data_IF_594257614816
#
_entry.id   IF_594257614816
#
_cell.length_a   1.000
_cell.length_b   1.000
_cell.length_c   1.000
_cell.angle_alpha   90.00
_cell.angle_beta   90.00
_cell.angle_gamma   90.00
#
_symmetry.space_group_name_H-M   'P 1'
#
loop_
_entity.id
_entity.type
_entity.pdbx_description
1 polymer ?
#
# COMPACT_ATOMS: atom_id res chain seq x y z
N UNK A 1 -50.88 24.26 20.55
CA UNK A 1 -49.91 25.13 20.38
C UNK A 1 -49.02 24.16 19.66
N UNK A 2 -48.52 24.20 18.23
CA UNK A 2 -47.66 23.80 17.64
C UNK A 2 -46.11 24.56 18.10
N UNK A 3 -45.41 23.76 18.54
CA UNK A 3 -43.93 24.36 18.71
C UNK A 3 -43.37 24.89 17.61
N UNK A 4 -42.95 25.82 17.11
CA UNK A 4 -42.14 26.72 16.08
C UNK A 4 -40.69 26.18 16.15
N UNK A 5 -40.71 24.64 14.52
CA UNK A 5 -39.33 24.24 14.77
C UNK A 5 -38.66 24.87 14.13
N UNK A 6 -37.45 26.18 15.04
CA UNK A 6 -36.21 26.32 14.53
C UNK A 6 -35.67 25.72 13.64
N UNK A 7 -35.92 25.90 12.33
CA UNK A 7 -34.47 25.26 11.00
C UNK A 7 -33.52 26.09 11.21
N UNK A 8 -32.59 25.14 11.89
CA UNK A 8 -31.04 25.65 11.68
C UNK A 8 -30.42 25.07 10.40
N UNK A 9 -30.11 25.90 9.81
CA UNK A 9 -29.00 26.56 8.08
C UNK A 9 -27.76 26.63 8.14
N UNK A 10 -27.08 25.40 8.08
CA UNK A 10 -26.05 25.28 8.31
C UNK A 10 -25.24 26.00 7.08
N UNK A 11 -24.06 26.66 7.43
CA UNK A 11 -23.09 27.61 6.36
C UNK A 11 -21.56 27.61 6.73
N UNK A 12 -20.78 27.36 6.08
CA UNK A 12 -19.04 27.89 5.37
C UNK A 12 -19.25 29.08 5.55
N UNK A 13 -17.89 29.48 6.45
CA UNK A 13 -17.42 31.03 6.20
C UNK A 13 -16.20 30.43 5.32
N UNK A 14 -15.82 32.03 4.32
CA UNK A 14 -15.22 32.08 3.81
C UNK A 14 -13.80 32.67 4.93
N UNK A 15 -12.57 32.20 5.03
CA UNK A 15 -11.05 32.61 6.29
C UNK A 15 -10.40 32.75 5.16
N UNK A 16 -10.17 32.87 3.93
CA UNK A 16 -9.14 33.02 3.38
C UNK A 16 -8.66 34.56 3.70
N UNK A 17 -7.30 34.71 3.93
CA UNK A 17 -6.25 36.16 4.25
C UNK A 17 -6.52 37.11 2.36
N UNK A 18 -6.71 37.86 2.68
CA UNK A 18 -6.75 38.35 0.81
C UNK A 18 -7.79 38.10 0.01
N UNK A 19 -8.59 37.13 0.34
CA UNK A 19 -9.59 37.05 -0.65
C UNK A 19 -10.79 37.68 -1.16
N UNK A 20 -11.20 38.09 -2.12
CA UNK A 20 -12.21 39.18 -2.29
C UNK A 20 -13.52 39.27 -1.83
N UNK A 21 -13.78 37.74 -1.33
CA UNK A 21 -15.38 36.94 -0.67
C UNK A 21 -14.69 36.81 1.00
N UNK A 22 -13.88 36.88 1.36
CA UNK A 22 -13.43 36.93 2.72
C UNK A 22 -14.33 37.55 3.58
N UNK A 23 -15.09 36.17 4.84
CA UNK A 23 -16.08 36.75 5.47
C UNK A 23 -17.85 35.95 4.74
N UNK A 24 -17.65 36.16 3.50
CA UNK A 24 -19.09 35.27 3.08
C UNK A 24 -19.09 34.37 3.50
N UNK A 25 -20.59 33.91 3.98
CA UNK A 25 -21.14 32.93 4.10
C UNK A 25 -21.37 32.20 2.80
N UNK A 26 -21.19 30.82 3.10
CA UNK A 26 -22.10 29.62 1.60
C UNK A 26 -22.96 28.40 2.30
N UNK A 27 -24.13 28.64 1.85
CA UNK A 27 -24.87 27.44 2.31
C UNK A 27 -24.57 25.78 2.21
N UNK A 28 -24.40 25.60 3.14
CA UNK A 28 -23.88 24.45 3.43
C UNK A 28 -24.33 22.83 2.32
N UNK A 29 -25.63 23.18 1.84
CA UNK A 29 -26.03 21.99 0.93
C UNK A 29 -25.46 22.42 -0.70
N UNK A 30 -25.16 23.39 -0.91
CA UNK A 30 -24.59 24.32 -1.97
C UNK A 30 -23.11 23.45 -2.18
N UNK A 31 -22.11 23.89 -1.27
CA UNK A 31 -20.78 23.28 -1.00
C UNK A 31 -20.95 21.99 -1.01
N UNK A 32 -21.76 21.06 0.12
CA UNK A 32 -21.41 19.66 -0.25
C UNK A 32 -22.53 18.74 -0.95
N UNK A 33 -23.10 19.79 -2.20
CA UNK A 33 -24.27 19.18 -3.31
C UNK A 33 -22.66 19.35 -4.66
N UNK A 34 -22.10 20.18 -4.34
CA UNK A 34 -21.05 20.89 -5.54
C UNK A 34 -20.08 19.48 -5.25
N UNK A 35 -20.00 19.06 -4.32
CA UNK A 35 -18.73 17.62 -3.70
C UNK A 35 -19.11 16.66 -3.91
N UNK A 36 -20.35 16.61 -3.51
CA UNK A 36 -21.01 15.08 -4.57
C UNK A 36 -20.67 14.71 -5.54
N UNK A 37 -21.34 15.72 -6.37
CA UNK A 37 -20.96 15.46 -7.86
C UNK A 37 -19.92 15.19 -8.33
N UNK A 38 -19.02 15.66 -7.88
CA UNK A 38 -17.69 15.20 -7.82
C UNK A 38 -17.21 14.11 -7.76
N UNK A 39 -17.80 13.38 -5.95
CA UNK A 39 -17.47 11.88 -6.00
C UNK A 39 -18.45 10.84 -6.28
N UNK A 40 -19.74 11.48 -7.10
CA UNK A 40 -20.72 10.40 -8.40
C UNK A 40 -19.76 10.46 -9.86
N UNK A 41 -18.93 11.74 -9.79
CA UNK A 41 -18.75 11.22 -11.25
C UNK A 41 -17.09 10.69 -11.45
N UNK A 42 -16.39 10.39 -10.30
CA UNK A 42 -15.66 9.21 -10.01
C UNK A 42 -16.00 7.99 -10.32
N UNK A 43 -17.21 7.63 -9.51
CA UNK A 43 -17.67 6.56 -9.75
C UNK A 43 -17.83 5.61 -10.99
N UNK A 44 -16.85 4.65 -11.07
CA UNK A 44 -17.05 3.84 -12.36
C UNK A 44 -18.12 2.98 -13.18
N UNK A 45 -18.54 2.52 -14.01
CA UNK A 45 -19.50 1.95 -14.68
C UNK A 45 -19.59 -0.14 -13.85
N UNK A 46 -20.42 -0.01 -13.57
CA UNK A 46 -20.46 -1.65 -13.33
C UNK A 46 -19.96 -2.52 -13.62
N UNK A 47 -19.43 -2.27 -14.98
CA UNK A 47 -18.64 -3.34 -15.44
C UNK A 47 -17.04 -3.65 -14.96
N UNK A 48 -16.89 -2.70 -14.95
CA UNK A 48 -15.64 -2.09 -14.61
C UNK A 48 -15.21 -2.33 -12.89
N UNK A 49 -16.37 -2.02 -12.42
CA UNK A 49 -16.17 -2.55 -10.99
C UNK A 49 -15.64 -3.89 -11.04
N UNK A 50 -16.63 -5.01 -11.18
CA UNK A 50 -16.23 -5.95 -11.72
C UNK A 50 -15.14 -6.71 -11.77
N UNK A 51 -14.48 -6.13 -12.83
CA UNK A 51 -12.85 -6.37 -13.26
C UNK A 51 -12.18 -5.54 -12.65
N UNK A 52 -12.02 -4.77 -11.69
CA UNK A 52 -11.30 -4.54 -11.17
C UNK A 52 -11.31 -5.08 -9.65
N UNK A 53 -12.32 -5.23 -9.21
CA UNK A 53 -12.61 -6.71 -8.06
C UNK A 53 -11.66 -8.02 -8.36
N UNK A 54 -12.17 -8.37 -9.46
CA UNK A 54 -11.01 -9.39 -9.98
C UNK A 54 -9.42 -9.55 -9.99
N UNK A 55 -8.85 -8.28 -10.72
CA UNK A 55 -7.93 -7.94 -10.75
C UNK A 55 -7.08 -7.73 -9.60
N UNK A 56 -7.88 -7.49 -8.37
CA UNK A 56 -7.72 -7.12 -7.55
C UNK A 56 -6.81 -9.01 -6.91
N UNK A 57 -7.98 -9.66 -6.97
CA UNK A 57 -7.88 -10.57 -6.11
C UNK A 57 -6.58 -11.51 -6.84
N UNK A 58 -6.57 -11.54 -8.32
CA UNK A 58 -5.75 -12.11 -8.88
C UNK A 58 -4.50 -11.51 -8.09
N UNK A 59 -4.27 -10.43 -8.42
CA UNK A 59 -2.41 -9.94 -8.17
C UNK A 59 -2.60 -10.18 -6.28
N UNK A 60 -3.61 -10.03 -5.50
CA UNK A 60 -3.42 -10.87 -4.23
C UNK A 60 -3.10 -12.25 -3.92
N UNK A 61 -3.36 -13.36 -4.46
CA UNK A 61 -3.27 -14.72 -5.03
C UNK A 61 -2.04 -15.02 -5.52
N UNK A 62 -1.66 -13.73 -6.70
CA UNK A 62 0.15 -14.16 -7.46
C UNK A 62 0.73 -13.78 -6.04
N UNK A 63 0.73 -12.59 -5.10
CA UNK A 63 1.81 -12.23 -4.09
C UNK A 63 1.63 -13.55 -3.57
N UNK A 64 0.60 -14.23 -2.87
CA UNK A 64 0.44 -14.80 -1.55
C UNK A 64 1.18 -16.55 -2.30
N UNK A 65 1.05 -16.21 -3.59
CA UNK A 65 1.27 -17.59 -4.26
C UNK A 65 3.43 -17.41 -4.72
N UNK A 66 3.95 -16.61 -4.98
CA UNK A 66 5.16 -16.03 -4.76
C UNK A 66 5.53 -16.06 -3.62
N UNK A 67 5.13 -15.91 -2.07
CA UNK A 67 5.79 -16.06 -0.89
C UNK A 67 5.43 -17.12 -0.70
N UNK A 68 4.93 -18.50 -0.78
CA UNK A 68 4.58 -19.60 -0.37
C UNK A 68 6.09 -20.16 -1.03
N UNK A 69 5.83 -20.11 -2.32
CA UNK A 69 6.82 -20.35 -3.41
C UNK A 69 8.39 -19.84 -2.87
N UNK A 70 8.63 -18.94 -2.58
CA UNK A 70 10.00 -18.33 -1.45
C UNK A 70 10.03 -19.06 -0.61
N UNK A 71 8.61 -19.37 0.54
CA UNK A 71 8.75 -20.33 1.72
C UNK A 71 9.44 -21.72 1.48
N UNK A 72 8.73 -22.17 0.21
CA UNK A 72 9.06 -23.50 -0.06
C UNK A 72 10.58 -23.51 -0.44
N UNK A 73 11.02 -22.90 -1.95
CA UNK A 73 12.53 -22.70 -2.03
C UNK A 73 13.47 -22.38 -0.63
N UNK A 74 13.17 -21.88 0.24
CA UNK A 74 14.25 -21.50 1.41
C UNK A 74 13.76 -22.83 2.13
N UNK A 75 13.09 -23.52 2.33
CA UNK A 75 12.76 -24.36 3.47
C UNK A 75 13.42 -25.51 2.30
N UNK A 76 13.94 -25.58 1.15
CA UNK A 76 14.39 -26.94 0.14
C UNK A 76 15.73 -26.50 0.50
N UNK A 77 15.99 -25.51 0.36
CA UNK A 77 17.79 -24.68 0.78
C UNK A 77 17.93 -25.30 2.01
N UNK A 78 17.38 -25.14 2.91
CA UNK A 78 17.65 -25.57 4.49
C UNK A 78 18.05 -27.64 4.51
N UNK A 79 17.17 -28.22 4.03
CA UNK A 79 16.95 -29.62 3.49
C UNK A 79 18.34 -30.16 2.77
N UNK A 80 18.94 -28.94 1.42
CA UNK A 80 20.12 -29.56 0.59
C UNK A 80 21.18 -29.09 1.31
N UNK A 81 20.64 -28.12 2.43
CA UNK A 81 22.25 -27.56 3.27
C UNK A 81 22.79 -28.95 4.65
N UNK A 82 21.54 -29.23 5.15
CA UNK A 82 21.55 -30.71 6.08
C UNK A 82 22.50 -31.76 5.49
N UNK A 83 21.73 -31.79 4.07
CA UNK A 83 22.58 -33.16 2.95
C UNK A 83 23.85 -32.80 2.99
N UNK A 84 24.48 -31.71 3.16
CA UNK A 84 26.04 -31.34 2.52
C UNK A 84 26.72 -31.68 4.30
N UNK A 85 25.69 -31.23 5.09
CA UNK A 85 26.28 -31.16 6.33
C UNK A 85 26.61 -32.72 7.03
N UNK A 86 25.61 -33.75 6.63
CA UNK A 86 25.97 -35.07 6.54
C UNK A 86 26.92 -35.58 6.23
N UNK A 87 27.22 -35.27 4.98
CA UNK A 87 28.05 -35.89 4.00
C UNK A 87 29.26 -35.22 4.60
N UNK A 88 29.84 -34.02 5.16
CA UNK A 88 30.84 -33.46 5.70
C UNK A 88 31.37 -34.21 6.87
N UNK A 89 30.34 -34.91 7.73
CA UNK A 89 30.15 -35.36 9.28
C UNK A 89 30.90 -36.89 8.58
N UNK A 90 30.34 -37.32 7.96
CA UNK A 90 30.56 -38.93 7.34
C UNK A 90 32.33 -38.95 6.95
N UNK A 91 32.89 -37.72 6.03
CA UNK A 91 33.96 -37.59 6.17
C UNK A 91 34.97 -37.16 6.84
N UNK A 92 34.62 -36.25 8.04
CA UNK A 92 35.21 -36.29 8.96
C UNK A 92 35.74 -37.80 9.81
N UNK A 93 34.48 -38.70 9.77
CA UNK A 93 35.29 -39.72 10.36
C UNK A 93 36.06 -40.58 9.82
N UNK A 94 36.28 -40.79 8.45
CA UNK A 94 36.87 -41.51 7.49
C UNK A 94 38.56 -41.04 7.54
N UNK A 95 38.71 -39.38 7.75
CA UNK A 95 39.65 -38.71 8.01
C UNK A 95 40.55 -38.40 9.20
N UNK A 96 42.18 -39.06 8.49
CA UNK A 96 42.96 -38.70 9.90
C UNK A 96 43.89 -37.14 10.02
N UNK A 97 43.92 -36.63 9.02
CA UNK A 97 44.10 -35.67 8.93
C UNK A 97 43.64 -33.70 9.35
N UNK A 98 44.32 -33.82 10.80
CA UNK A 98 43.88 -33.04 11.53
C UNK A 98 43.50 -31.37 10.75
N UNK A 99 44.64 -30.81 9.56
CA UNK A 99 44.21 -29.86 9.47
C UNK A 99 43.13 -29.91 8.21
N UNK A 100 42.69 -31.27 7.53
CA UNK A 100 41.11 -31.11 6.82
C UNK A 100 39.70 -31.39 7.94
N UNK A 101 40.33 -31.71 8.77
CA UNK A 101 39.34 -32.00 9.85
C UNK A 101 39.01 -30.14 10.36
N UNK A 102 39.60 -29.47 10.72
CA UNK A 102 39.03 -28.11 11.03
C UNK A 102 39.07 -27.52 9.85
N UNK A 103 39.21 -27.40 8.36
CA UNK A 103 38.86 -26.78 7.43
C UNK A 103 37.53 -27.48 7.54
N UNK A 104 36.69 -28.69 7.49
CA UNK A 104 35.28 -29.39 7.52
C UNK A 104 34.44 -28.76 8.83
N UNK A 105 35.03 -28.89 9.74
CA UNK A 105 34.36 -28.11 11.08
C UNK A 105 33.96 -26.63 10.82
N UNK A 106 34.51 -25.85 10.15
CA UNK A 106 34.89 -24.57 9.95
C UNK A 106 33.71 -24.39 8.13
N UNK A 107 33.26 -25.41 7.93
CA UNK A 107 32.67 -25.32 7.00
C UNK A 107 31.17 -25.60 7.28
N UNK A 108 31.12 -26.43 8.49
CA UNK A 108 30.00 -27.09 9.05
C UNK A 108 29.31 -25.76 9.77
N UNK A 109 30.57 -24.72 10.03
CA UNK A 109 29.63 -24.17 11.14
C UNK A 109 29.25 -22.94 9.84
N UNK A 110 29.64 -22.84 9.00
CA UNK A 110 29.31 -21.79 7.90
C UNK A 110 27.79 -22.23 7.84
N UNK A 111 27.29 -23.58 7.45
CA UNK A 111 26.16 -23.80 6.96
C UNK A 111 25.38 -24.08 8.13
N UNK A 112 25.53 -24.41 9.33
CA UNK A 112 24.25 -23.89 10.21
C UNK A 112 24.01 -22.67 10.70
N UNK A 113 25.10 -21.77 10.40
CA UNK A 113 24.85 -19.86 10.59
C UNK A 113 23.83 -19.76 8.88
N UNK A 114 23.98 -20.61 7.76
CA UNK A 114 23.34 -20.03 6.46
C UNK A 114 21.72 -20.85 6.67
N UNK A 115 21.70 -21.62 7.54
CA UNK A 115 20.75 -22.56 8.26
C UNK A 115 19.62 -21.58 9.17
N UNK A 116 20.18 -20.99 10.03
CA UNK A 116 19.61 -20.04 11.40
C UNK A 116 19.09 -19.11 10.26
N UNK A 117 20.03 -18.28 9.17
CA UNK A 117 19.32 -17.37 8.93
C UNK A 117 18.47 -17.55 7.71
N UNK A 118 18.30 -18.73 7.04
CA UNK A 118 17.23 -18.84 5.94
C UNK A 118 15.91 -18.87 7.24
N UNK A 119 15.66 -19.52 8.23
CA UNK A 119 14.98 -19.93 8.67
C UNK A 119 14.35 -18.64 9.75
N UNK A 120 15.01 -17.55 9.94
CA UNK A 120 14.42 -16.43 10.64
C UNK A 120 14.22 -16.15 9.28
N UNK A 121 14.34 -15.60 8.10
CA UNK A 121 14.12 -14.94 7.06
C UNK A 121 12.95 -15.90 6.76
N UNK A 122 12.76 -17.47 6.74
CA UNK A 122 11.36 -17.91 6.33
C UNK A 122 10.21 -17.37 7.32
N UNK A 123 10.29 -17.04 9.00
CA UNK A 123 10.02 -16.51 9.91
C UNK A 123 9.38 -15.55 9.89
N UNK A 124 10.47 -14.21 8.95
CA UNK A 124 10.09 -12.92 8.78
C UNK A 124 9.14 -12.67 7.56
N UNK A 125 9.24 -14.01 6.43
CA UNK A 125 8.61 -13.49 5.24
C UNK A 125 6.71 -14.18 5.86
N UNK A 126 6.10 -13.91 7.21
CA UNK A 126 5.29 -13.34 7.83
C UNK A 126 4.33 -13.42 6.81
N UNK A 127 2.65 -14.51 7.87
CA UNK A 127 1.68 -15.00 6.88
C UNK A 127 0.42 -13.28 6.71
N UNK A 128 -0.10 -13.31 5.74
CA UNK A 128 -0.82 -11.81 5.88
C UNK A 128 -1.99 -12.29 7.41
N UNK A 129 -1.94 -11.51 7.76
CA UNK A 129 -2.88 -11.19 9.55
C UNK A 129 -4.43 -11.60 9.43
N UNK A 130 -4.71 -11.23 7.98
CA UNK A 130 -5.91 -11.35 7.84
C UNK A 130 -6.41 -11.86 6.33
N UNK A 131 -7.81 -12.73 5.95
CA UNK A 131 -7.88 -13.19 4.36
C UNK A 131 -8.29 -11.51 3.52
N UNK A 132 -7.86 -11.48 2.75
CA UNK A 132 -8.12 -10.63 1.40
C UNK A 132 -9.50 -10.07 2.03
N UNK A 133 -11.14 -10.66 1.89
CA UNK A 133 -12.18 -9.78 1.84
C UNK A 133 -12.07 -9.23 3.53
N UNK A 134 -11.35 -9.14 4.09
CA UNK A 134 -11.44 -8.30 5.23
C UNK A 134 -10.55 -7.40 5.50
N UNK A 135 -9.30 -7.50 4.81
CA UNK A 135 -8.49 -6.23 4.03
C UNK A 135 -9.34 -4.85 3.01
N UNK A 136 -9.36 -6.15 1.76
CA UNK A 136 -9.21 -5.14 0.25
C UNK A 136 -10.59 -4.86 0.27
N UNK A 137 -11.63 -5.72 0.36
CA UNK A 137 -13.38 -5.62 0.33
C UNK A 137 -13.59 -4.02 0.78
N UNK A 138 -13.21 -3.54 1.95
CA UNK A 138 -13.63 -2.40 2.22
C UNK A 138 -12.84 -1.21 1.42
N UNK A 139 -11.35 -1.35 1.03
CA UNK A 139 -10.97 -0.12 0.63
C UNK A 139 -11.35 -0.25 -0.78
N UNK A 140 -11.85 -1.24 -1.19
CA UNK A 140 -12.16 -1.55 -3.15
C UNK A 140 -13.70 -0.73 -3.10
N UNK A 141 -14.52 -1.25 -1.81
CA UNK A 141 -15.95 -0.23 -2.21
C UNK A 141 -15.58 0.63 -1.81
N UNK A 142 -14.64 1.32 -1.50
CA UNK A 142 -14.63 2.92 -1.04
C UNK A 142 -13.82 3.64 -2.69
N UNK A 143 -12.99 2.93 -3.36
CA UNK A 143 -12.28 3.29 -4.59
C UNK A 143 -13.63 3.17 -6.00
N UNK A 144 -14.75 2.50 -5.54
CA UNK A 144 -15.42 2.15 -6.27
C UNK A 144 -16.54 3.08 -6.33
N UNK A 145 -17.04 3.36 -5.24
CA UNK A 145 -18.06 4.33 -4.28
C UNK A 145 -17.66 5.11 -3.40
N UNK A 146 -16.63 6.37 -3.29
CA UNK A 146 -16.55 7.10 -2.24
C UNK A 146 -17.59 8.08 -2.00
N UNK A 147 -18.69 8.02 -2.47
CA UNK A 147 -20.03 8.99 -2.43
C UNK A 147 -20.86 8.13 -1.29
N UNK A 148 -20.83 6.65 -1.82
CA UNK A 148 -21.10 6.34 -0.56
C UNK A 148 -20.69 6.62 1.32
N UNK A 149 -19.65 6.41 1.73
CA UNK A 149 -18.91 6.80 2.43
C UNK A 149 -19.07 8.48 2.83
N UNK A 150 -19.19 9.33 2.30
CA UNK A 150 -19.51 10.35 2.19
C UNK A 150 -20.89 10.44 2.83
N UNK A 151 -21.88 10.42 1.86
CA UNK A 151 -23.43 10.07 2.07
C UNK A 151 -23.50 9.93 4.00
N UNK A 152 -23.07 8.57 4.05
CA UNK A 152 -23.41 7.94 5.49
C UNK A 152 -23.01 8.05 6.35
N UNK A 153 -21.57 8.22 6.35
CA UNK A 153 -20.64 8.25 7.35
C UNK A 153 -20.40 9.72 7.97
N UNK A 154 -20.58 9.73 9.07
CA UNK A 154 -19.81 10.68 10.30
C UNK A 154 -19.10 11.65 10.16
N UNK A 155 -19.09 12.88 10.60
CA UNK A 155 -18.07 13.96 10.21
C UNK A 155 -16.74 13.83 10.20
N UNK A 156 -16.21 12.38 10.78
CA UNK A 156 -14.98 12.29 10.56
C UNK A 156 -15.23 11.38 9.46
N UNK A 157 -15.20 10.01 9.53
CA UNK A 157 -15.54 9.45 7.89
C UNK A 157 -15.86 10.58 6.64
N UNK A 158 -16.38 11.50 6.92
CA UNK A 158 -16.12 12.57 5.64
C UNK A 158 -15.02 13.24 5.77
N UNK A 159 -14.49 13.83 6.59
CA UNK A 159 -13.19 14.14 7.18
C UNK A 159 -12.06 13.26 6.01
N UNK A 160 -11.68 11.82 6.35
CA UNK A 160 -11.56 10.66 5.92
C UNK A 160 -11.36 10.59 4.57
N UNK A 161 -13.24 10.66 4.05
CA UNK A 161 -13.16 10.58 2.38
C UNK A 161 -12.39 11.61 1.49
N UNK A 162 -12.42 12.87 1.94
CA UNK A 162 -11.39 13.96 1.00
C UNK A 162 -10.05 13.37 1.37
N UNK A 163 -9.57 13.32 1.96
CA UNK A 163 -8.10 12.97 2.39
C UNK A 163 -7.70 12.01 1.58
N UNK A 164 -8.58 11.02 1.86
CA UNK A 164 -8.21 9.84 -0.03
C UNK A 164 -8.76 9.41 -0.59
N UNK A 165 -9.73 10.88 -1.20
CA UNK A 165 -9.91 10.81 -2.55
C UNK A 165 -8.83 11.89 -3.62
N UNK A 166 -8.52 13.05 -2.14
CA UNK A 166 -7.82 13.95 -2.82
C UNK A 166 -6.32 13.91 -2.28
N UNK A 167 -5.64 14.54 -3.14
CA UNK A 167 -3.91 14.58 -3.01
C UNK A 167 -3.28 15.77 -2.26
N UNK A 168 -4.34 16.99 -2.42
CA UNK A 168 -4.40 17.95 -1.62
C UNK A 168 -6.07 18.82 -1.31
N UNK A 169 -5.47 19.85 -0.56
CA UNK A 169 -6.90 20.39 0.19
C UNK A 169 -7.55 21.03 -0.86
N UNK A 170 -8.88 20.70 -0.79
CA UNK A 170 -9.91 21.33 -1.89
C UNK A 170 -9.91 22.99 -1.88
N UNK A 171 -10.26 23.87 -2.81
CA UNK A 171 -10.21 25.06 -2.81
C UNK A 171 -11.22 25.34 -3.61
N UNK A 172 -11.87 26.09 -2.95
CA UNK A 172 -13.59 26.35 -3.48
C UNK A 172 -13.71 27.57 -3.95
N UNK A 173 -14.36 28.20 -5.21
CA UNK A 173 -14.12 29.70 -5.39
C UNK A 173 -16.01 29.57 -5.51
N UNK A 174 -16.59 30.67 -5.39
CA UNK A 174 -18.20 30.88 -5.21
C UNK A 174 -18.43 30.85 -6.14
N UNK A 175 -17.51 31.60 -7.68
CA UNK A 175 -18.15 31.98 -8.80
C UNK A 175 -17.40 30.73 -9.56
N UNK A 176 -16.72 30.32 -9.40
CA UNK A 176 -16.31 28.93 -10.00
C UNK A 176 -16.32 27.42 -9.99
N UNK A 177 -16.64 27.36 -8.85
CA UNK A 177 -17.27 26.46 -7.74
C UNK A 177 -15.71 25.42 -7.08
N UNK A 178 -15.68 24.33 -7.22
CA UNK A 178 -14.12 23.60 -6.64
C UNK A 178 -13.50 23.69 -8.41
N UNK A 179 -12.66 23.96 -7.76
CA UNK A 179 -11.06 23.38 -9.18
C UNK A 179 -10.31 22.43 -9.26
N UNK A 180 -10.06 22.69 -10.05
CA UNK A 180 -10.04 20.55 -10.89
C UNK A 180 -8.91 20.29 -9.63
N UNK A 181 -9.18 19.25 -9.14
CA UNK A 181 -8.42 18.58 -7.76
C UNK A 181 -7.37 17.73 -8.01
N UNK A 182 -6.41 17.73 -7.31
CA UNK A 182 -5.71 16.79 -7.77
C UNK A 182 -6.07 15.35 -7.18
N UNK A 183 -6.53 14.43 -7.95
CA UNK A 183 -7.08 13.16 -6.93
C UNK A 183 -5.84 12.70 -6.66
N UNK A 184 -5.89 11.54 -5.50
CA UNK A 184 -4.89 10.52 -5.15
C UNK A 184 -4.71 9.27 -6.30
N UNK A 185 -3.72 8.91 -6.15
CA UNK A 185 -2.91 8.07 -6.90
C UNK A 185 -3.79 6.77 -7.37
N UNK A 186 -4.56 6.35 -6.37
CA UNK A 186 -5.29 5.50 -6.98
C UNK A 186 -6.89 5.93 -8.38
N UNK A 187 -7.02 6.95 -7.70
CA UNK A 187 -8.58 7.53 -8.36
C UNK A 187 -7.84 7.84 -9.95
N UNK A 188 -6.62 8.45 -9.62
CA UNK A 188 -5.71 8.88 -10.82
C UNK A 188 -5.29 7.75 -11.77
N UNK A 189 -5.06 6.13 -11.34
CA UNK A 189 -4.76 5.20 -12.01
C UNK A 189 -6.11 4.90 -12.46
N UNK A 190 -6.94 5.06 -11.68
CA UNK A 190 -8.40 4.13 -12.24
C UNK A 190 -8.64 5.04 -13.49
N UNK A 191 -9.05 6.85 -13.41
CA UNK A 191 -8.82 7.48 -14.18
C UNK A 191 -8.16 7.35 -15.43
N UNK A 192 -7.12 6.87 -15.55
CA UNK A 192 -6.22 6.68 -16.60
C UNK A 192 -6.67 5.11 -17.55
N UNK A 193 -7.27 4.17 -16.56
CA UNK A 193 -8.02 3.22 -17.63
C UNK A 193 -9.54 3.62 -17.75
N UNK A 194 -10.00 4.13 -17.17
CA UNK A 194 -11.34 5.09 -17.25
C UNK A 194 -11.33 5.79 -19.03
N UNK A 195 -10.02 6.54 -19.36
CA UNK A 195 -10.06 7.12 -20.21
C UNK A 195 -8.81 6.46 -21.34
N UNK A 196 -8.84 5.83 -22.21
CA UNK A 196 -8.22 4.89 -23.21
C UNK A 196 -7.10 5.30 -24.25
N UNK A 197 -6.76 6.46 -23.43
CA UNK A 197 -5.63 6.81 -24.53
C UNK A 197 -4.41 7.48 -25.24
N UNK A 198 -4.09 6.52 -23.10
CA UNK A 198 -2.69 6.46 -23.03
C UNK A 198 -2.32 5.29 -22.08
N UNK A 199 -2.24 3.96 -22.68
CA UNK A 199 -1.72 2.65 -21.90
C UNK A 199 -1.62 1.50 -22.59
N UNK A 200 -0.33 1.74 -23.26
CA UNK A 200 0.83 0.71 -22.69
C UNK A 200 2.21 1.49 -22.20
N UNK A 201 2.65 0.20 -21.95
CA UNK A 201 4.10 0.42 -21.14
C UNK A 201 4.03 1.21 -19.51
N UNK A 202 3.33 1.43 -19.20
CA UNK A 202 4.00 1.78 -17.47
C UNK A 202 3.82 1.00 -16.46
N UNK A 203 2.63 -0.22 -16.69
CA UNK A 203 2.59 -1.23 -15.18
C UNK A 203 3.55 -2.21 -15.22
N UNK A 204 4.53 -2.33 -16.16
CA UNK A 204 5.46 -3.48 -15.85
C UNK A 204 6.44 -3.05 -15.28
N UNK A 205 6.60 -0.98 -15.30
CA UNK A 205 7.62 -0.35 -14.32
C UNK A 205 7.73 -0.33 -13.10
N UNK A 206 6.67 -1.15 -12.41
CA UNK A 206 6.17 -0.94 -10.55
C UNK A 206 6.67 -1.44 -9.96
N UNK A 207 6.84 -3.45 -10.68
CA UNK A 207 7.61 -4.11 -10.22
C UNK A 207 9.25 -3.39 -10.53
N UNK A 208 9.72 -3.34 -9.61
CA UNK A 208 11.61 -3.66 -9.37
C UNK A 208 11.54 -4.18 -7.83
N UNK A 209 12.27 -5.23 -8.36
CA UNK A 209 12.48 -6.03 -7.04
C UNK A 209 13.03 -5.00 -6.02
N UNK A 210 12.94 -5.11 -4.65
CA UNK A 210 13.51 -4.33 -3.56
C UNK A 210 14.53 -5.34 -3.28
N UNK A 211 15.65 -5.27 -3.88
CA UNK A 211 17.31 -5.50 -3.62
C UNK A 211 17.80 -3.99 -2.61
N UNK A 212 17.65 -3.90 -1.99
CA UNK A 212 18.02 -2.84 -1.13
C UNK A 212 19.24 -3.49 0.28
N UNK A 213 19.33 -4.35 -0.19
CA UNK A 213 20.94 -4.08 0.80
C UNK A 213 21.75 -3.06 0.56
N UNK A 214 21.73 -2.22 1.61
CA UNK A 214 23.13 -0.85 2.49
C UNK A 214 23.40 -1.68 2.93
N UNK A 215 24.38 -2.60 2.80
CA UNK A 215 25.82 -2.66 3.54
C UNK A 215 26.95 -1.63 3.44
N UNK A 216 27.13 -0.67 3.89
CA UNK A 216 28.45 0.02 4.30
C UNK A 216 28.77 1.37 3.83
N UNK A 217 28.38 2.31 4.72
CA UNK A 217 29.68 3.43 4.52
C UNK A 217 30.61 2.99 5.29
N UNK A 218 31.94 2.51 5.69
CA UNK A 218 33.01 2.48 6.63
C UNK A 218 33.81 3.84 5.97
N UNK A 219 34.31 4.44 7.22
CA UNK A 219 35.97 5.10 7.00
C UNK A 219 35.69 6.76 7.34
N UNK A 220 36.11 7.33 8.59
CA UNK A 220 37.02 8.09 8.60
C UNK A 220 37.63 9.45 8.30
N UNK A 221 37.78 10.02 9.21
CA UNK A 221 39.06 10.68 9.51
C UNK A 221 38.10 12.40 9.79
N UNK A 222 38.40 13.23 10.67
CA UNK A 222 39.88 12.86 11.74
C UNK A 222 39.77 15.00 12.11
N UNK A 223 40.18 14.56 13.89
CA UNK A 223 41.15 15.10 14.69
C UNK A 223 40.45 16.88 14.25
N UNK A 224 41.39 17.75 15.46
CA UNK A 224 41.59 19.16 16.00
C UNK A 224 40.25 19.67 16.55
N UNK A 225 40.66 20.31 18.06
CA UNK A 225 41.83 20.17 18.81
C UNK A 225 41.56 20.46 20.00
#
# INVERSE_FOLDING_TARGET
MMPCLQSFYPYYLCRGRGCSKNGKSIPRAKLEGAFEAILRSLQPSANLVAVIKEMFRDIWNEEQGTLDDRRKAMAAEILKTEKSISQLLDRILDSDNKTVIAAYEKRINDFEIQKTILAEKIDALGKPTRPYDELFRTAIEFLVNPWNLWNNGTSEEKRMCQKLTFASSLKYNLQEGFRMTDLSLPFKLLDSFFNEKKCSDRLRRARQPTDFIQIGKSRRFGQTA
#
